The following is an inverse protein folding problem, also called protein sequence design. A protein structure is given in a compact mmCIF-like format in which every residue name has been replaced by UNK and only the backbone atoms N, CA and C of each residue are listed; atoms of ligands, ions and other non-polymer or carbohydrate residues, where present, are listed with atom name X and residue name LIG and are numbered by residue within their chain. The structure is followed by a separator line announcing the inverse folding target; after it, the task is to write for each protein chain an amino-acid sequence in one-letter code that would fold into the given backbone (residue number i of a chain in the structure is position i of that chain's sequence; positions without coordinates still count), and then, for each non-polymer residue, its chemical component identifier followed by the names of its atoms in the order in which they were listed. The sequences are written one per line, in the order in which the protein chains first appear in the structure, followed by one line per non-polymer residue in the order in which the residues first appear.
data_IF_492937973775
#
_entry.id   IF_492937973775
#
_cell.length_a   1.000
_cell.length_b   1.000
_cell.length_c   1.000
_cell.angle_alpha   90.00
_cell.angle_beta   90.00
_cell.angle_gamma   90.00
#
_symmetry.space_group_name_H-M   'P 1'
#
loop_
_entity.id
_entity.type
_entity.pdbx_description
1 polymer ?
#
# COMPACT_ATOMS: atom_id res chain seq x y z
N UNK A 1 11.53 11.19 -17.18
CA UNK A 1 11.52 11.35 -15.65
C UNK A 1 10.73 10.21 -14.76
N UNK A 2 11.89 9.03 -14.55
CA UNK A 2 11.26 8.02 -13.50
C UNK A 2 10.42 8.61 -11.96
N UNK A 3 9.67 7.65 -11.55
CA UNK A 3 9.01 8.07 -9.89
C UNK A 3 9.32 6.96 -9.51
N UNK A 4 9.30 7.64 -8.20
CA UNK A 4 9.41 6.68 -6.67
C UNK A 4 8.42 5.04 -7.18
N UNK A 5 8.92 3.63 -6.66
CA UNK A 5 8.09 2.79 -6.83
C UNK A 5 8.56 1.93 -5.31
N UNK A 6 7.41 0.95 -4.79
CA UNK A 6 7.85 0.59 -3.51
C UNK A 6 8.17 -0.69 -3.82
N UNK A 7 9.35 -0.96 -3.78
CA UNK A 7 9.93 -2.44 -3.33
C UNK A 7 9.30 -3.25 -2.73
N UNK A 8 8.36 -4.42 -3.17
CA UNK A 8 8.05 -5.83 -2.21
C UNK A 8 8.96 -6.11 -0.72
N UNK A 9 9.44 -5.92 -0.86
CA UNK A 9 10.87 -6.27 0.38
C UNK A 9 10.60 -5.18 1.54
N UNK A 10 10.54 -3.74 0.94
CA UNK A 10 10.09 -2.94 1.96
C UNK A 10 9.14 -2.77 2.53
N UNK A 11 7.78 -3.30 1.99
CA UNK A 11 6.46 -4.00 2.12
C UNK A 11 6.62 -5.26 3.41
N UNK A 12 7.24 -6.45 3.50
CA UNK A 12 7.85 -7.17 4.97
C UNK A 12 8.55 -6.66 5.41
N UNK A 13 9.73 -5.86 5.60
CA UNK A 13 10.09 -4.92 6.38
C UNK A 13 9.36 -3.85 7.16
N UNK A 14 8.26 -3.48 6.59
CA UNK A 14 7.56 -2.47 7.26
C UNK A 14 6.40 -3.59 8.39
N UNK A 15 5.84 -4.60 7.55
CA UNK A 15 5.30 -5.48 8.88
C UNK A 15 5.91 -6.01 9.86
N UNK A 16 7.45 -6.68 9.61
CA UNK A 16 8.53 -6.95 10.64
C UNK A 16 8.27 -5.63 11.54
N UNK A 17 8.69 -4.40 11.12
CA UNK A 17 8.61 -3.34 12.26
C UNK A 17 7.68 -2.57 12.84
N UNK A 18 6.32 -3.15 12.34
CA UNK A 18 5.55 -2.73 12.95
C UNK A 18 4.83 -3.83 13.92
N UNK A 19 4.74 -5.11 14.01
CA UNK A 19 3.84 -6.07 14.52
C UNK A 19 2.39 -6.06 14.11
N UNK A 20 2.10 -5.78 12.74
CA UNK A 20 0.94 -5.93 12.61
C UNK A 20 0.39 -7.01 11.76
N UNK A 21 -0.66 -7.44 11.25
CA UNK A 21 -1.10 -8.65 10.54
C UNK A 21 -1.00 -8.08 9.23
N UNK A 22 -0.85 -8.73 8.14
CA UNK A 22 -1.02 -8.36 6.62
C UNK A 22 -2.54 -8.61 6.83
N UNK A 23 -2.98 -7.91 5.90
CA UNK A 23 -4.58 -8.16 5.27
C UNK A 23 -5.07 -7.80 3.92
N UNK A 24 -6.08 -8.13 3.13
CA UNK A 24 -6.45 -7.98 1.96
C UNK A 24 -7.86 -6.71 2.84
N UNK A 25 -8.71 -5.96 1.66
CA UNK A 25 -9.80 -5.15 1.63
C UNK A 25 -9.50 -4.68 2.71
N UNK A 26 -8.77 -4.26 3.60
CA UNK A 26 -9.35 -3.15 4.97
C UNK A 26 -7.63 -2.34 4.97
N UNK A 27 -7.77 -1.36 4.98
CA UNK A 27 -6.68 -0.03 5.26
C UNK A 27 -5.39 -0.68 6.28
N UNK A 28 -5.87 0.40 7.56
CA UNK A 28 -5.32 -0.17 9.02
C UNK A 28 -6.27 -0.03 9.79
N UNK A 29 -6.41 -0.83 10.36
CA UNK A 29 -6.97 -1.32 12.08
C UNK A 29 -6.06 -1.30 13.35
N UNK A 30 -6.38 -2.10 13.96
CA UNK A 30 -4.70 -2.35 15.32
C UNK A 30 -3.95 -3.37 14.84
N UNK A 31 -4.27 -4.06 14.43
CA UNK A 31 -4.05 -5.68 14.15
C UNK A 31 -3.56 -6.02 12.91
N UNK A 32 -3.71 -5.85 11.50
CA UNK A 32 -4.60 -5.11 11.25
C UNK A 32 -3.87 -3.91 10.45
N UNK A 33 -2.93 -4.55 9.04
CA UNK A 33 -3.05 -3.39 7.56
C UNK A 33 -2.72 -4.12 6.38
N UNK A 34 -2.96 -3.07 5.09
CA UNK A 34 -2.92 -3.39 4.01
C UNK A 34 -1.34 -3.00 3.86
N UNK A 35 -0.50 -3.60 2.85
CA UNK A 35 0.88 -2.97 2.93
C UNK A 35 1.59 -1.72 2.56
N UNK A 36 0.65 -0.97 2.24
CA UNK A 36 0.22 0.86 2.07
C UNK A 36 0.50 1.50 3.31
N UNK A 37 -0.27 0.68 3.80
CA UNK A 37 -0.49 1.42 5.18
C UNK A 37 0.58 1.02 6.34
N UNK A 38 1.03 -0.52 6.57
CA UNK A 38 2.02 -1.05 7.02
C UNK A 38 3.69 -0.13 6.73
N UNK A 39 3.59 0.36 5.55
CA UNK A 39 4.58 1.03 5.26
C UNK A 39 4.74 2.83 5.51
N UNK A 40 3.44 2.83 5.96
CA UNK A 40 3.15 4.32 6.31
C UNK A 40 3.29 4.23 8.21
N UNK A 41 2.69 3.45 8.61
CA UNK A 41 2.72 3.23 10.09
C UNK A 41 4.40 3.06 10.40
N UNK A 42 5.02 2.02 9.81
CA UNK A 42 6.52 2.09 9.69
C UNK A 42 7.27 3.11 9.40
N UNK A 43 6.57 4.15 8.95
CA UNK A 43 7.75 5.65 9.25
C UNK A 43 7.01 6.58 9.61
N UNK A 44 5.56 7.10 10.02
CA UNK A 44 5.36 8.01 10.84
C UNK A 44 4.63 7.05 12.49
N UNK A 45 4.99 6.09 12.49
CA UNK A 45 4.23 5.75 13.92
C UNK A 45 2.70 4.95 13.76
N UNK A 46 2.28 3.88 14.11
CA UNK A 46 1.14 3.64 14.28
C UNK A 46 -0.05 3.90 14.22
N UNK A 47 0.02 5.21 15.68
CA UNK A 47 -1.03 6.01 15.62
C UNK A 47 -1.07 7.33 14.76
N UNK A 48 0.07 7.94 14.34
CA UNK A 48 -0.11 8.74 13.34
C UNK A 48 -0.67 8.02 12.17
N UNK A 49 -0.31 6.60 12.02
CA UNK A 49 -0.96 6.37 10.51
C UNK A 49 -2.37 5.95 10.64
N UNK A 50 -2.70 5.60 11.51
CA UNK A 50 -4.07 5.33 12.18
C UNK A 50 -4.97 6.47 12.14
N UNK A 51 -4.29 7.50 12.40
CA UNK A 51 -5.02 9.37 12.44
C UNK A 51 -5.35 9.58 10.91
N UNK A 52 -4.08 9.21 9.85
CA UNK A 52 -4.31 9.51 8.59
C UNK A 52 -5.21 8.59 7.66
N UNK A 53 -5.53 7.18 8.22
CA UNK A 53 -6.21 6.63 7.94
C UNK A 53 -7.86 5.91 8.13
N UNK A 54 -8.46 7.57 9.17
CA UNK A 54 -9.81 7.83 9.39
C UNK A 54 -10.03 8.91 8.19
N UNK A 55 -9.52 9.38 7.62
CA UNK A 55 -9.59 10.73 6.56
C UNK A 55 -10.03 9.65 5.28
N UNK A 56 -11.40 9.02 4.89
CA UNK A 56 -11.19 8.28 4.09
C UNK A 56 -11.05 9.05 2.60
N UNK A 57 -11.74 9.70 2.74
CA UNK A 57 -12.15 10.29 1.00
C UNK A 57 -10.91 10.45 0.18
N UNK A 58 -9.97 10.62 0.92
CA UNK A 58 -8.61 11.01 0.27
C UNK A 58 -7.15 10.32 0.28
N UNK A 59 -7.48 9.00 0.91
CA UNK A 59 -6.49 8.05 1.45
C UNK A 59 -5.59 7.87 -0.14
N UNK A 60 -5.90 7.91 -0.88
CA UNK A 60 -4.46 7.28 -2.49
C UNK A 60 -3.99 8.23 -2.68
N UNK A 61 -4.58 9.88 -2.27
CA UNK A 61 -3.76 11.01 -2.98
C UNK A 61 -2.52 11.32 -1.37
N UNK A 62 -3.19 11.11 -0.62
CA UNK A 62 -2.36 11.08 0.84
C UNK A 62 -1.65 10.30 1.28
N UNK A 63 -1.74 9.15 0.43
CA UNK A 63 -0.65 7.88 1.19
C UNK A 63 0.46 8.39 -0.34
N UNK A 64 0.06 8.42 -1.48
CA UNK A 64 0.72 9.19 -2.67
C UNK A 64 1.87 10.22 -2.08
N UNK A 65 1.51 11.13 -1.46
CA UNK A 65 2.21 12.09 -1.19
C UNK A 65 2.90 11.80 0.02
N UNK A 66 2.76 11.04 0.82
CA UNK A 66 3.11 10.63 2.15
C UNK A 66 4.46 9.29 1.82
N UNK A 67 4.18 8.85 0.62
CA UNK A 67 5.06 7.86 0.62
C UNK A 67 5.87 8.57 -1.16
N UNK A 68 5.88 9.84 -1.55
CA UNK A 68 6.11 10.33 -2.47
C UNK A 68 6.42 9.49 -3.81
N UNK A 69 4.87 8.57 -4.01
CA UNK A 69 4.76 7.96 -4.97
C UNK A 69 3.39 8.55 -6.27
N UNK A 70 3.29 8.16 -7.19
CA UNK A 70 2.61 8.46 -8.37
C UNK A 70 0.97 8.02 -7.57
N UNK A 71 0.03 8.86 -7.56
CA UNK A 71 -1.46 8.18 -6.96
C UNK A 71 -1.80 7.41 -8.39
N UNK A 72 -1.96 7.00 -9.47
CA UNK A 72 -2.18 5.79 -10.24
C UNK A 72 -1.29 4.55 -10.24
N UNK A 73 -0.07 5.09 -9.18
CA UNK A 73 0.81 3.90 -8.76
C UNK A 73 0.44 3.22 -7.62
N UNK A 74 -0.33 4.03 -6.52
CA UNK A 74 -0.59 3.76 -5.58
C UNK A 74 -1.92 2.85 -5.69
N UNK A 75 -3.01 3.49 -6.51
CA UNK A 75 -4.32 2.53 -7.15
C UNK A 75 -4.00 0.99 -7.37
N UNK A 76 -3.31 1.44 -8.48
CA UNK A 76 -2.32 0.04 -8.95
C UNK A 76 -2.14 -0.63 -8.00
N UNK A 77 -1.60 -0.31 -6.73
CA UNK A 77 -0.65 -1.14 -6.12
C UNK A 77 -1.85 -1.76 -4.99
N UNK A 78 -2.95 -0.69 -4.41
CA UNK A 78 -3.91 -1.22 -3.92
C UNK A 78 -4.72 -2.57 -4.72
N UNK A 79 -5.02 -2.14 -5.65
CA UNK A 79 -5.58 -3.39 -6.66
C UNK A 79 -5.19 -4.60 -6.71
N UNK A 80 -3.74 -4.30 -7.00
CA UNK A 80 -2.27 -5.89 -7.06
C UNK A 80 -2.97 -6.58 -5.90
N UNK A 81 -2.44 -6.11 -4.96
CA UNK A 81 -2.52 -6.24 -3.40
C UNK A 81 -3.51 -7.04 -2.73
N UNK A 82 -5.20 -6.29 -3.36
CA UNK A 82 -6.37 -7.10 -3.18
C UNK A 82 -6.81 -8.26 -4.10
N UNK A 83 -5.62 -8.12 -5.30
CA UNK A 83 -6.08 -9.47 -5.95
C UNK A 83 -7.46 -8.77 -7.09
N UNK A 84 -7.75 -7.39 -6.54
CA UNK A 84 -8.69 -6.72 -7.71
C UNK A 84 -8.65 -6.72 -9.13
N UNK A 85 -10.17 -7.09 -10.11
CA UNK A 85 -10.21 -6.49 -10.86
C UNK A 85 -9.69 -5.55 -11.48
N UNK A 86 -8.61 -4.79 -12.61
CA UNK A 86 -8.87 -3.30 -12.53
C UNK A 86 -9.57 -2.48 -13.09
N UNK A 87 -9.92 -1.21 -12.70
CA UNK A 87 -10.87 -1.10 -13.54
C UNK A 87 -10.71 0.09 -14.69
N UNK A 88 -10.54 -0.26 -15.89
CA UNK A 88 -10.72 0.20 -17.61
C UNK A 88 -9.56 1.00 -17.54
N UNK A 89 -8.69 1.86 -17.07
CA UNK A 89 -7.75 2.81 -17.22
C UNK A 89 -6.24 2.18 -16.74
N UNK A 90 -5.52 1.35 -17.85
CA UNK A 90 -4.40 1.40 -17.45
C UNK A 90 -3.21 2.04 -17.93
N UNK A 91 -2.74 2.84 -16.74
CA UNK A 91 -1.71 3.96 -16.80
C UNK A 91 -0.24 2.84 -16.95
N UNK A 92 0.95 3.36 -17.35
CA UNK A 92 1.92 2.89 -16.64
C UNK A 92 2.44 2.95 -15.48
N UNK A 93 2.11 3.88 -14.78
CA UNK A 93 2.09 4.01 -13.33
C UNK A 93 1.57 3.09 -12.67
N UNK A 94 0.24 2.70 -13.05
CA UNK A 94 -0.94 1.94 -12.25
C UNK A 94 -0.56 0.41 -12.98
N UNK A 95 0.58 -0.01 -13.91
CA UNK A 95 0.75 -1.49 -13.94
C UNK A 95 2.24 -1.75 -13.34
N UNK A 96 3.03 -0.95 -12.91
CA UNK A 96 3.98 -0.96 -11.87
C UNK A 96 3.49 -1.26 -10.74
N UNK A 97 2.50 -0.59 -10.37
CA UNK A 97 1.73 -0.36 -8.59
C UNK A 97 1.41 -1.70 -9.04
N UNK A 98 0.37 -2.25 -9.81
CA UNK A 98 -0.30 -3.44 -9.69
C UNK A 98 0.63 -4.60 -9.71
N UNK A 99 1.70 -4.96 -10.27
CA UNK A 99 2.94 -5.85 -10.18
C UNK A 99 3.21 -6.36 -9.03
N UNK A 100 3.66 -4.48 -8.26
CA UNK A 100 4.43 -4.68 -6.91
C UNK A 100 3.59 -4.64 -6.00
N UNK A 101 1.96 -4.37 -5.82
CA UNK A 101 1.13 -5.11 -4.49
C UNK A 101 0.93 -6.18 -4.49
N UNK A 102 1.14 -7.05 -5.84
CA UNK A 102 0.41 -8.34 -6.02
C UNK A 102 2.00 -9.34 -5.99
N UNK A 103 3.14 -8.63 -5.84
CA UNK A 103 4.26 -9.56 -5.22
C UNK A 103 4.26 -9.00 -3.76
N UNK A 104 4.18 -8.19 -3.20
CA UNK A 104 4.18 -7.88 -1.61
C UNK A 104 3.21 -8.77 -1.08
N UNK A 105 2.13 -8.82 -1.66
CA UNK A 105 0.71 -9.64 -0.91
C UNK A 105 1.26 -11.00 -1.65
N UNK A 106 2.02 -11.55 -2.08
CA UNK A 106 2.53 -13.15 -2.77
C UNK A 106 3.84 -13.18 -1.37
N UNK A 107 4.85 -12.67 -0.89
CA UNK A 107 5.96 -12.59 0.21
C UNK A 107 4.69 -12.93 1.53
N UNK A 108 4.11 -12.14 1.94
CA UNK A 108 3.49 -12.26 2.84
C UNK A 108 2.34 -13.24 3.03
N UNK A 109 2.73 -13.87 1.94
CA UNK A 109 1.35 -15.54 2.13
C UNK A 109 0.35 -14.83 2.05
N UNK A 110 -0.25 -14.04 1.31
CA UNK A 110 -1.84 -13.51 1.33
C UNK A 110 -2.30 -14.51 0.02
N UNK A 111 -1.65 -15.03 -0.73
CA UNK A 111 -1.95 -15.28 -2.61
C UNK A 111 -3.28 -15.86 -2.41
#
# INVERSE_FOLDING_TARGET
MTFRRVDPEEVVAAFEKTGLTPVRKRWLSEDQACGLCALLASRLGRDQALEVSRVEVFHARHIARLLELKVPYVLGFIDGWDNALPWLIWSAAYRGGYSDGRAAARELGLA
#
